data_IF_482018321452
#
_entry.id   IF_482018321452
#
_cell.length_a   1.000
_cell.length_b   1.000
_cell.length_c   1.000
_cell.angle_alpha   90.00
_cell.angle_beta   90.00
_cell.angle_gamma   90.00
#
_symmetry.space_group_name_H-M   'P 1'
#
loop_
_entity.id
_entity.type
_entity.pdbx_description
1 polymer ?
#
# COMPACT_ATOMS: atom_id res chain seq x y z
N UNK A 1 -6.05 -9.85 17.53
CA UNK A 1 -4.99 -9.68 17.26
C UNK A 1 -4.23 -9.83 16.05
N UNK A 2 -4.23 -11.77 15.61
CA UNK A 2 -3.65 -11.89 14.58
C UNK A 2 -4.21 -11.59 13.23
N UNK A 3 -5.76 -11.69 13.08
CA UNK A 3 -6.34 -11.41 12.01
C UNK A 3 -6.26 -9.97 11.31
N UNK A 4 -6.29 -9.02 12.67
CA UNK A 4 -6.03 -7.51 12.14
C UNK A 4 -4.94 -7.23 11.46
N UNK A 5 -3.71 -7.92 12.21
CA UNK A 5 -2.56 -7.70 11.63
C UNK A 5 -2.11 -8.40 10.26
N UNK A 6 -2.65 -9.56 9.98
CA UNK A 6 -2.72 -9.99 8.78
C UNK A 6 -3.44 -8.48 7.98
N UNK A 7 -4.50 -8.57 8.24
CA UNK A 7 -5.24 -8.04 7.15
C UNK A 7 -4.61 -6.32 6.84
N UNK A 8 -3.98 -5.78 7.86
CA UNK A 8 -3.08 -4.80 7.84
C UNK A 8 -1.83 -4.80 6.43
N UNK A 9 -1.24 -6.00 6.85
CA UNK A 9 0.02 -6.00 6.41
C UNK A 9 -0.40 -6.30 4.56
N UNK A 10 -1.39 -7.30 4.37
CA UNK A 10 -1.68 -8.03 3.26
C UNK A 10 -2.39 -6.25 2.51
N UNK A 11 -3.11 -5.14 2.83
CA UNK A 11 -3.65 -4.53 2.53
C UNK A 11 -2.81 -3.32 2.01
N UNK A 12 -1.73 -2.99 3.08
CA UNK A 12 -0.66 -2.46 2.57
C UNK A 12 0.00 -2.75 1.68
N UNK A 13 0.80 -3.65 1.82
CA UNK A 13 1.54 -4.91 0.42
C UNK A 13 0.99 -4.48 -0.82
N UNK A 14 -0.56 -4.63 -0.66
CA UNK A 14 -0.78 -4.76 -2.25
C UNK A 14 -1.02 -3.38 -2.24
N UNK A 15 -1.86 -2.43 -1.68
CA UNK A 15 -1.53 -0.80 -2.04
C UNK A 15 -0.26 -0.48 -2.75
N UNK A 16 1.04 -0.82 -2.09
CA UNK A 16 2.28 -0.28 -2.16
C UNK A 16 2.97 -0.77 -3.42
N UNK A 17 2.80 -2.13 -3.82
CA UNK A 17 2.92 -2.58 -4.90
C UNK A 17 2.03 -2.46 -6.01
N UNK A 18 0.62 -2.34 -6.04
CA UNK A 18 0.25 -1.80 -6.72
C UNK A 18 0.90 -0.19 -7.48
N UNK A 19 0.98 0.67 -6.37
CA UNK A 19 1.39 2.05 -6.55
C UNK A 19 2.63 2.09 -7.21
N UNK A 20 3.66 1.40 -6.68
CA UNK A 20 4.91 1.34 -7.23
C UNK A 20 5.24 0.87 -8.65
N UNK A 21 3.92 -0.30 -9.01
CA UNK A 21 3.85 -0.56 -10.18
C UNK A 21 3.37 -0.10 -11.63
N UNK A 22 2.46 1.15 -10.82
CA UNK A 22 1.67 1.88 -11.87
C UNK A 22 3.49 2.98 -12.06
N UNK A 23 3.95 3.75 -10.95
CA UNK A 23 5.36 4.09 -11.23
C UNK A 23 5.89 3.73 -11.90
N UNK A 24 6.38 2.27 -12.46
CA UNK A 24 6.93 1.71 -12.81
C UNK A 24 6.53 1.42 -14.22
N UNK A 25 5.29 1.55 -14.58
CA UNK A 25 4.74 1.41 -16.25
C UNK A 25 4.64 0.13 -16.19
N UNK A 26 4.49 -0.54 -14.89
CA UNK A 26 3.96 -2.06 -14.93
C UNK A 26 2.59 -2.47 -15.28
N UNK A 27 1.37 -1.70 -15.02
CA UNK A 27 0.06 -1.87 -15.06
C UNK A 27 0.03 -2.31 -16.41
N UNK A 28 -1.17 -2.93 -16.77
CA UNK A 28 -1.89 -3.20 -17.89
C UNK A 28 -2.56 -2.59 -18.78
N UNK A 29 -3.11 -2.81 -19.51
CA UNK A 29 -4.29 -1.18 -20.04
C UNK A 29 -5.88 -2.28 -19.22
N UNK A 30 -5.38 -3.36 -18.73
CA UNK A 30 -6.89 -4.05 -18.33
C UNK A 30 -6.68 -3.72 -16.93
N UNK A 31 -5.60 -2.82 -16.55
CA UNK A 31 -5.69 -2.67 -15.01
C UNK A 31 -4.75 -3.92 -13.86
N UNK A 32 -4.41 -4.48 -14.51
CA UNK A 32 -3.72 -5.48 -13.70
C UNK A 32 -2.05 -5.60 -13.61
N UNK A 33 -1.35 -5.46 -12.42
CA UNK A 33 -0.32 -5.50 -12.06
C UNK A 33 0.23 -6.81 -12.88
N UNK A 34 1.46 -6.61 -13.44
CA UNK A 34 2.35 -7.11 -14.12
C UNK A 34 3.49 -8.17 -12.81
N UNK A 35 3.95 -9.60 -12.89
CA UNK A 35 3.70 -10.09 -12.18
C UNK A 35 3.69 -10.08 -10.80
N UNK A 36 2.30 -9.67 -10.90
CA UNK A 36 1.64 -9.30 -8.74
C UNK A 36 2.07 -10.56 -7.60
N UNK A 37 1.80 -11.61 -8.49
CA UNK A 37 2.35 -12.96 -7.72
C UNK A 37 3.50 -13.02 -7.38
N UNK A 38 4.12 -12.60 -8.44
CA UNK A 38 5.56 -13.10 -7.42
C UNK A 38 6.15 -11.83 -6.51
N UNK A 39 5.53 -10.90 -6.78
CA UNK A 39 5.68 -9.49 -5.70
C UNK A 39 5.45 -9.81 -4.24
N UNK A 40 4.34 -10.26 -4.18
CA UNK A 40 3.25 -10.76 -2.96
C UNK A 40 4.08 -12.31 -2.73
N UNK A 41 4.42 -13.38 -3.21
CA UNK A 41 5.47 -14.55 -2.75
C UNK A 41 6.67 -13.64 -2.08
N UNK A 42 7.44 -12.67 -3.22
CA UNK A 42 9.13 -12.03 -2.41
C UNK A 42 8.59 -11.97 -1.32
N UNK A 43 7.44 -10.66 -0.98
CA UNK A 43 7.27 -9.79 0.38
C UNK A 43 7.00 -11.15 1.69
N UNK A 44 6.03 -11.90 1.05
CA UNK A 44 5.61 -13.07 2.08
C UNK A 44 6.96 -13.84 3.04
N UNK A 45 7.54 -14.31 1.73
CA UNK A 45 8.80 -14.98 2.29
C UNK A 45 9.87 -14.11 3.10
N UNK A 46 9.77 -12.47 2.60
CA UNK A 46 10.79 -11.49 3.79
C UNK A 46 9.95 -11.65 4.95
N UNK A 47 8.67 -11.78 4.86
CA UNK A 47 7.93 -11.54 6.46
C UNK A 47 8.02 -12.70 7.29
N UNK A 48 7.88 -13.80 6.69
CA UNK A 48 8.24 -14.93 7.39
C UNK A 48 9.85 -14.94 7.94
N UNK A 49 10.96 -14.60 6.75
CA UNK A 49 12.04 -14.66 7.49
C UNK A 49 12.38 -13.69 8.06
N UNK A 50 11.84 -12.27 7.94
CA UNK A 50 11.61 -11.45 9.84
C UNK A 50 11.07 -11.45 10.81
N UNK A 51 10.36 -12.59 10.56
CA UNK A 51 9.49 -13.22 11.38
C UNK A 51 10.65 -14.15 12.60
N UNK A 52 11.09 -15.27 11.47
CA UNK A 52 12.10 -15.98 12.15
C UNK A 52 13.41 -15.31 13.08
N UNK A 53 13.70 -13.75 12.46
CA UNK A 53 14.53 -13.33 12.98
C UNK A 53 14.40 -12.09 14.38
N UNK A 54 12.95 -12.74 14.39
CA UNK A 54 12.26 -11.81 15.77
C UNK A 54 11.56 -10.18 15.21
N UNK A 55 11.86 -9.60 14.14
CA UNK A 55 11.60 -8.47 13.63
C UNK A 55 10.06 -8.68 13.44
N UNK A 56 9.40 -7.65 12.92
CA UNK A 56 8.02 -7.32 12.32
C UNK A 56 7.68 -8.06 11.57
N UNK A 57 6.18 -7.54 11.16
CA UNK A 57 6.16 -7.79 9.38
C UNK A 57 7.26 -7.02 8.34
N UNK A 58 7.71 -7.59 7.21
CA UNK A 58 8.76 -7.09 6.27
C UNK A 58 7.74 -6.60 5.25
N UNK A 59 7.04 -5.51 4.79
CA UNK A 59 6.43 -5.18 3.92
C UNK A 59 7.24 -3.78 2.82
N UNK A 60 6.50 -4.10 1.83
CA UNK A 60 6.79 -3.09 0.04
C UNK A 60 7.04 -1.54 1.18
N UNK A 61 8.11 -0.70 0.57
CA UNK A 61 7.80 0.93 0.60
C UNK A 61 7.41 1.65 -0.64
N UNK A 62 6.47 2.52 -0.13
CA UNK A 62 6.52 3.19 -1.38
C UNK A 62 7.24 4.37 -2.10
N UNK A 63 8.42 4.56 -0.85
CA UNK A 63 9.07 5.35 -1.01
C UNK A 63 10.68 4.31 -2.29
N UNK A 64 10.20 3.18 -2.25
CA UNK A 64 10.73 2.27 -3.54
C UNK A 64 10.29 3.28 -5.10
N UNK A 65 9.57 3.71 -5.32
CA UNK A 65 8.57 4.73 -6.24
C UNK A 65 10.15 5.58 -6.81
N UNK A 66 10.31 6.33 -5.57
CA UNK A 66 11.45 7.51 -5.88
C UNK A 66 12.82 6.69 -6.93
N UNK A 67 13.13 5.38 -5.92
CA UNK A 67 14.55 4.86 -7.08
C UNK A 67 14.12 4.50 -8.44
N UNK A 68 12.56 3.63 -8.33
CA UNK A 68 11.50 3.65 -9.77
C UNK A 68 12.40 4.75 -10.57
N UNK A 69 11.43 5.77 -10.32
CA UNK A 69 11.70 7.35 -10.92
C UNK A 69 12.95 7.79 -11.14
N UNK A 70 14.13 7.22 -10.28
CA UNK A 70 15.67 7.56 -10.79
C UNK A 70 16.13 6.61 -11.89
N UNK A 71 15.39 5.48 -12.42
CA UNK A 71 16.07 4.37 -13.26
C UNK A 71 16.19 3.20 -12.81
N UNK A 72 15.77 2.57 -11.44
CA UNK A 72 16.04 1.61 -10.74
C UNK A 72 15.01 0.65 -11.18
N UNK A 73 15.37 -0.35 -12.27
CA UNK A 73 14.30 -1.32 -12.98
C UNK A 73 14.55 -2.73 -12.53
N UNK A 74 15.57 -3.00 -11.90
CA UNK A 74 16.20 -4.51 -11.80
C UNK A 74 15.96 -4.61 -10.51
N UNK A 75 16.24 -6.16 -9.91
CA UNK A 75 16.64 -6.60 -8.91
C UNK A 75 18.40 -6.51 -7.95
N UNK A 76 18.84 -6.03 -9.13
CA UNK A 76 20.32 -5.23 -8.37
C UNK A 76 19.95 -4.26 -7.61
N UNK A 77 19.13 -3.25 -7.95
CA UNK A 77 18.92 -1.90 -7.14
C UNK A 77 18.40 -2.42 -5.87
N UNK A 78 17.61 -3.33 -5.74
CA UNK A 78 17.17 -3.79 -4.67
C UNK A 78 18.09 -4.13 -3.69
N UNK A 79 19.31 -4.94 -4.35
CA UNK A 79 20.48 -5.60 -3.64
C UNK A 79 21.18 -4.79 -2.94
N UNK A 80 21.32 -4.09 -4.32
CA UNK A 80 22.31 -2.69 -3.46
C UNK A 80 21.67 -2.10 -2.42
N UNK A 81 20.06 -1.62 -2.45
CA UNK A 81 19.55 -1.25 -1.44
C UNK A 81 19.82 -1.84 -0.17
N UNK A 82 19.56 -3.35 0.17
CA UNK A 82 19.91 -4.26 0.98
C UNK A 82 21.10 -3.92 1.44
N UNK A 83 22.02 -3.79 0.60
CA UNK A 83 23.64 -3.79 1.36
C UNK A 83 24.05 -2.49 1.94
N UNK A 84 23.38 -1.64 1.37
CA UNK A 84 23.21 -0.28 1.89
C UNK A 84 22.78 -0.08 3.65
N UNK A 85 21.36 -0.97 3.27
CA UNK A 85 20.99 -0.91 4.69
C UNK A 85 21.59 -1.11 5.72
N UNK A 86 22.05 -3.14 5.49
CA UNK A 86 23.55 -3.44 6.11
C UNK A 86 24.34 -2.42 6.92
N UNK A 87 25.56 -1.70 5.53
CA UNK A 87 26.01 -0.64 5.78
C UNK A 87 25.73 0.37 6.88
N UNK A 88 24.25 0.97 6.50
CA UNK A 88 23.71 1.68 8.07
C UNK A 88 23.83 1.01 9.55
N UNK A 89 23.59 0.20 9.47
CA UNK A 89 23.74 0.02 10.72
C UNK A 89 24.82 0.46 11.55
N UNK A 90 26.16 0.39 10.93
CA UNK A 90 27.41 0.71 11.32
C UNK A 90 27.13 1.94 11.26
N UNK A 91 26.05 2.96 10.80
CA UNK A 91 26.18 4.37 11.00
C UNK A 91 24.82 4.80 11.87
N UNK A 92 24.49 3.79 12.49
CA UNK A 92 23.35 4.10 13.22
C UNK A 92 23.37 5.15 14.47
N UNK A 93 24.52 5.83 14.73
CA UNK A 93 24.52 7.07 15.48
C UNK A 93 24.14 7.94 14.69
N UNK A 94 24.84 8.50 13.22
CA UNK A 94 24.43 9.12 12.13
C UNK A 94 22.94 9.39 11.79
N UNK A 95 22.49 7.74 11.62
CA UNK A 95 21.12 7.65 11.64
C UNK A 95 19.72 8.59 12.81
N UNK A 96 20.28 8.30 13.67
CA UNK A 96 19.29 8.72 14.90
C UNK A 96 19.20 10.26 15.08
N UNK A 97 20.91 10.79 14.31
CA UNK A 97 20.79 11.96 14.81
C UNK A 97 19.73 13.33 13.49
N UNK A 98 19.50 12.27 12.73
CA UNK A 98 18.91 13.21 12.28
C UNK A 98 17.50 13.97 12.38
N UNK A 99 17.07 15.02 11.98
CA UNK A 99 15.93 15.54 12.75
C UNK A 99 15.02 15.18 11.76
N UNK A 100 13.70 14.52 12.54
CA UNK A 100 12.02 14.03 11.72
C UNK A 100 11.97 15.17 10.68
N UNK A 101 12.33 16.38 10.57
CA UNK A 101 11.76 17.20 9.73
C UNK A 101 12.54 16.62 8.09
N UNK A 102 13.57 15.87 8.39
CA UNK A 102 13.95 15.67 6.97
C UNK A 102 13.08 14.37 6.52
N UNK A 103 12.63 13.75 7.48
CA UNK A 103 12.07 12.50 6.96
C UNK A 103 10.48 12.90 6.17
N UNK A 104 9.92 14.30 6.63
CA UNK A 104 8.89 14.68 6.86
C UNK A 104 9.17 15.43 5.34
N UNK A 105 10.09 15.82 4.24
CA UNK A 105 10.68 16.55 3.21
C UNK A 105 10.59 14.82 2.43
N UNK A 106 11.15 13.99 2.87
CA UNK A 106 11.56 12.93 1.89
C UNK A 106 9.87 12.42 1.35
N UNK A 107 9.43 12.62 2.75
CA UNK A 107 7.32 11.98 2.26
C UNK A 107 6.53 12.71 1.19
N UNK A 108 6.76 14.12 1.81
CA UNK A 108 6.14 14.85 0.49
C UNK A 108 6.84 14.79 -0.73
N UNK A 109 7.88 14.48 -0.99
CA UNK A 109 8.86 14.10 -2.15
C UNK A 109 8.13 13.13 -3.12
N UNK A 110 8.29 11.59 -2.66
CA UNK A 110 7.12 10.72 -2.71
C UNK A 110 5.75 10.77 -2.70
N UNK A 111 5.02 11.84 -1.93
CA UNK A 111 3.88 12.26 -2.22
C UNK A 111 3.72 12.84 -3.35
N UNK A 112 4.58 13.61 -4.24
CA UNK A 112 4.09 14.17 -5.30
C UNK A 112 4.33 13.42 -6.23
N UNK A 113 5.38 12.37 -6.32
CA UNK A 113 4.85 11.19 -7.33
C UNK A 113 4.13 10.59 -7.52
N UNK A 114 3.13 9.92 -6.32
CA UNK A 114 1.56 9.35 -6.29
C UNK A 114 0.76 10.23 -6.91
N UNK A 115 1.28 11.62 -6.55
CA UNK A 115 -0.54 12.31 -6.73
C UNK A 115 -1.21 12.06 -8.55
N UNK A 116 -0.03 11.69 -9.26
CA UNK A 116 -1.04 11.34 -10.49
C UNK A 116 -1.68 9.99 -10.58
N UNK A 117 -1.43 9.30 -9.66
CA UNK A 117 -2.67 8.16 -9.84
C UNK A 117 -4.02 8.52 -9.26
N UNK A 118 -4.06 9.56 -8.64
CA UNK A 118 -5.79 10.12 -7.91
C UNK A 118 -6.65 10.62 -9.56
N UNK A 119 -5.66 10.81 -11.01
CA UNK A 119 -6.14 11.20 -12.17
C UNK A 119 -6.67 9.63 -12.59
N UNK A 120 -6.33 8.47 -12.17
CA UNK A 120 -6.80 7.17 -12.50
C UNK A 120 -7.80 6.78 -11.83
N UNK A 121 -8.52 7.88 -11.31
CA UNK A 121 -9.75 7.77 -10.18
C UNK A 121 -11.20 8.06 -11.14
N UNK A 122 -12.71 7.17 -11.55
CA UNK A 122 -13.23 7.84 -12.09
C UNK A 122 -13.89 8.50 -11.74
N UNK A 123 -13.92 9.84 -11.50
CA UNK A 123 -14.56 11.33 -10.40
C UNK A 123 -15.89 11.12 -11.12
N UNK A 124 -16.23 10.95 -12.44
CA UNK A 124 -17.69 11.15 -12.63
C UNK A 124 -18.69 10.03 -11.76
N UNK A 125 -18.06 9.05 -11.74
CA UNK A 125 -18.80 8.01 -10.93
C UNK A 125 -18.76 8.26 -9.50
N UNK A 126 -19.45 8.41 -8.45
CA UNK A 126 -19.70 8.37 -7.29
C UNK A 126 -19.63 7.25 -6.48
N UNK A 127 -19.62 5.85 -7.07
CA UNK A 127 -19.45 4.80 -6.83
C UNK A 127 -18.08 4.24 -6.40
N UNK A 128 -17.11 5.09 -7.49
CA UNK A 128 -16.03 5.24 -7.25
C UNK A 128 -14.90 6.46 -6.66
N UNK A 129 -15.58 7.44 -6.85
CA UNK A 129 -15.12 8.99 -6.30
C UNK A 129 -15.16 8.60 -4.67
N UNK A 130 -16.53 8.67 -4.31
CA UNK A 130 -16.82 8.63 -2.29
C UNK A 130 -16.00 7.61 -1.91
N UNK A 131 -16.01 6.60 -1.96
CA UNK A 131 -14.60 5.60 -1.37
C UNK A 131 -13.38 6.13 -1.46
N UNK A 132 -12.86 6.83 -2.24
CA UNK A 132 -11.67 7.23 -2.39
C UNK A 132 -11.57 8.47 -2.12
N UNK A 133 -12.35 9.08 -1.69
CA UNK A 133 -12.01 10.41 -0.89
C UNK A 133 -12.35 10.24 0.60
N UNK A 134 -13.20 9.33 1.08
CA UNK A 134 -13.04 8.70 1.94
C UNK A 134 -12.04 8.00 2.69
N UNK A 135 -11.05 6.90 1.91
CA UNK A 135 -10.08 6.99 2.33
C UNK A 135 -9.02 7.73 2.48
N UNK A 136 -8.88 8.77 1.47
CA UNK A 136 -7.83 10.39 1.58
C UNK A 136 -8.20 10.74 2.79
N UNK A 137 -9.68 11.18 3.74
CA UNK A 137 -10.13 11.70 4.36
C UNK A 137 -9.49 11.05 5.75
N UNK A 138 -9.77 9.81 5.81
CA UNK A 138 -9.66 8.66 7.22
C UNK A 138 -8.36 8.79 7.36
N UNK A 139 -7.41 8.24 6.43
CA UNK A 139 -6.30 7.65 6.65
C UNK A 139 -5.59 9.04 7.46
N UNK A 140 -5.11 10.28 7.01
CA UNK A 140 -4.99 11.07 8.19
C UNK A 140 -5.27 11.25 9.14
N UNK A 141 -6.61 11.56 9.54
CA UNK A 141 -7.35 11.88 10.25
C UNK A 141 -6.72 10.60 11.87
N UNK A 142 -7.07 9.00 11.36
CA UNK A 142 -6.97 8.08 12.20
C UNK A 142 -5.69 7.62 12.08
N UNK A 143 -4.46 8.29 10.98
CA UNK A 143 -3.29 7.49 11.19
C UNK A 143 -3.01 6.32 11.40
N UNK A 144 -4.12 5.74 10.29
CA UNK A 144 -4.11 3.99 9.92
C UNK A 144 -4.85 4.13 8.41
N UNK A 145 -3.35 3.85 8.00
CA UNK A 145 -4.11 3.30 6.14
C UNK A 145 -5.27 2.45 6.28
N UNK A 146 -4.90 0.95 7.01
CA UNK A 146 -5.94 0.29 7.37
C UNK A 146 -7.25 0.32 7.80
N UNK A 147 -7.36 1.88 8.35
CA UNK A 147 -8.61 2.20 8.70
C UNK A 147 -9.61 2.72 7.68
N UNK A 148 -8.67 3.73 6.79
CA UNK A 148 -9.00 4.26 5.86
C UNK A 148 -9.63 3.46 4.87
N UNK A 149 -8.02 2.16 4.11
CA UNK A 149 -8.36 1.21 3.33
C UNK A 149 -10.29 0.20 3.57
N UNK A 150 -10.08 0.19 5.20
CA UNK A 150 -11.27 -0.51 5.44
C UNK A 150 -12.58 0.33 5.20
N UNK A 151 -13.07 1.49 5.65
CA UNK A 151 -13.81 2.58 4.97
C UNK A 151 -14.14 2.58 4.18
N UNK A 152 -13.13 2.76 3.22
CA UNK A 152 -13.36 2.75 1.66
C UNK A 152 -14.30 1.75 0.86
N UNK A 153 -13.69 0.11 1.30
CA UNK A 153 -14.81 -0.69 1.16
C UNK A 153 -16.09 -0.98 1.21
N UNK A 154 -15.91 -0.60 2.32
CA UNK A 154 -17.23 -0.43 2.87
C UNK A 154 -18.41 0.33 2.20
N UNK A 155 -18.10 1.72 2.04
CA UNK A 155 -18.50 2.66 1.54
C UNK A 155 -18.72 1.92 0.33
N UNK A 156 -17.81 1.70 -0.56
CA UNK A 156 -18.08 1.02 -1.85
C UNK A 156 -18.61 0.36 -2.10
N UNK A 157 -19.03 -0.79 -0.91
CA UNK A 157 -20.42 -1.89 -0.70
C UNK A 157 -21.71 -1.57 -0.42
N UNK A 158 -21.44 -0.25 0.46
CA UNK A 158 -22.21 0.07 0.43
C UNK A 158 -23.22 1.02 -0.23
N UNK A 159 -22.72 1.68 -1.24
CA UNK A 159 -22.83 2.74 -2.16
C UNK A 159 -23.20 1.68 -3.46
N UNK A 160 -22.24 0.17 -3.93
CA UNK A 160 -23.21 -0.55 -4.95
C UNK A 160 -24.60 -1.40 -4.75
N UNK A 161 -24.97 -1.20 -3.42
CA UNK A 161 -25.97 -1.77 -2.73
C UNK A 161 -27.50 -0.75 -3.31
N UNK A 162 -27.06 0.27 -2.81
CA UNK A 162 -28.00 1.49 -2.91
C UNK A 162 -28.25 1.77 -4.72
N UNK A 163 -27.20 1.37 -5.27
CA UNK A 163 -27.10 1.72 -6.60
C UNK A 163 -27.73 0.58 -7.77
N UNK A 164 -28.07 -0.68 -6.86
CA UNK A 164 -28.35 -1.62 -7.49
C UNK A 164 -27.46 -2.34 -8.90
N UNK A 165 -26.06 -1.86 -8.38
CA UNK A 165 -25.36 -2.25 -9.33
C UNK A 165 -24.35 -3.57 -8.95
N UNK A 166 -24.99 -4.53 -8.41
CA UNK A 166 -24.30 -6.27 -7.79
C UNK A 166 -24.05 -6.86 -8.53
N UNK A 167 -24.19 -6.88 -9.62
CA UNK A 167 -23.43 -7.97 -10.71
C UNK A 167 -22.37 -7.63 -11.25
N UNK A 168 -22.01 -5.72 -11.07
CA UNK A 168 -20.70 -5.42 -11.74
C UNK A 168 -19.40 -5.31 -10.65
N UNK A 169 -19.61 -5.99 -9.38
CA UNK A 169 -18.76 -6.01 -8.57
C UNK A 169 -18.37 -7.35 -8.45
N UNK A 170 -17.10 -7.54 -8.03
CA UNK A 170 -16.16 -8.48 -8.13
C UNK A 170 -16.72 -9.17 -6.76
N UNK A 171 -17.07 -10.51 -6.69
CA UNK A 171 -17.15 -10.92 -5.36
C UNK A 171 -16.08 -10.96 -4.32
N UNK A 172 -15.32 -10.82 -4.69
CA UNK A 172 -13.17 -10.86 -3.75
C UNK A 172 -14.08 -9.20 -2.98
N UNK A 173 -14.45 -8.09 -3.40
CA UNK A 173 -14.83 -7.01 -3.02
C UNK A 173 -16.21 -6.84 -1.95
N UNK A 174 -17.20 -8.05 -1.85
CA UNK A 174 -17.66 -8.45 -1.38
C UNK A 174 -16.94 -9.09 0.19
N UNK A 175 -16.09 -10.43 -0.03
CA UNK A 175 -15.30 -10.54 0.90
C UNK A 175 -14.33 -9.65 1.62
N UNK A 176 -13.69 -8.94 0.94
CA UNK A 176 -12.98 -7.57 1.89
C UNK A 176 -13.71 -6.80 2.48
N UNK A 177 -14.98 -6.38 2.14
CA UNK A 177 -16.14 -5.16 2.99
C UNK A 177 -16.43 -6.07 4.26
N UNK A 178 -17.02 -7.58 3.71
CA UNK A 178 -17.02 -8.35 5.29
C UNK A 178 -15.79 -8.06 5.88
N UNK A 179 -14.52 -8.65 5.84
CA UNK A 179 -13.56 -8.33 6.54
C UNK A 179 -12.95 -7.56 7.21
N UNK A 180 -13.67 -6.01 6.22
CA UNK A 180 -13.17 -4.62 6.76
C UNK A 180 -14.02 -4.28 8.38
N UNK A 181 -15.67 -4.84 7.96
CA UNK A 181 -16.62 -4.68 9.31
C UNK A 181 -15.70 -5.46 10.05
N UNK A 182 -15.47 -6.74 9.99
CA UNK A 182 -14.57 -8.07 11.04
C UNK A 182 -13.98 -7.12 11.87
N UNK A 183 -12.98 -6.60 11.03
CA UNK A 183 -11.46 -5.97 11.66
C UNK A 183 -12.04 -4.78 12.56
N UNK A 184 -13.12 -3.90 12.07
CA UNK A 184 -13.21 -2.36 13.34
C UNK A 184 -13.99 -3.82 14.60
N UNK A 185 -14.41 -4.86 14.48
CA UNK A 185 -15.07 -5.40 15.29
C UNK A 185 -14.09 -6.36 16.44
N UNK A 186 -13.10 -6.46 16.01
CA UNK A 186 -12.02 -7.07 16.48
C UNK A 186 -10.76 -6.28 17.06
N UNK A 187 -10.84 -5.15 16.34
CA UNK A 187 -9.82 -3.69 17.09
C UNK A 187 -10.37 -3.66 18.23
#
# INVERSE_FOLDING_TARGET
MSFTLLFIDFFDTAGTLTSVANVAGKVGKDGKVQDINKAMLSDSVSTVAGAMMGTTTVTSYVESGAGVKAGGRTGMTSLVIGVLFLACLFLSPLATSLPKEIDGAALVYVAILFVRNITDIEWNDIAESAPAVLAMITMPLTYSISNGIALAFIAYALIKILTGKFSTTSPAIWIIAILSVLSFYVA
#
